data_IF_467182096393
#
_entry.id   IF_467182096393
#
_cell.length_a   1.000
_cell.length_b   1.000
_cell.length_c   1.000
_cell.angle_alpha   90.00
_cell.angle_beta   90.00
_cell.angle_gamma   90.00
#
_symmetry.space_group_name_H-M   'P 1'
#
loop_
_entity.id
_entity.type
_entity.pdbx_description
1 polymer ?
#
# COMPACT_ATOMS: atom_id res chain seq x y z
N UNK A 1 1.16 -3.83 -8.83
CA UNK A 1 0.26 -3.28 -7.94
C UNK A 1 1.70 -2.19 -7.36
N UNK A 2 2.00 -1.12 -7.88
CA UNK A 2 2.04 -0.17 -7.21
C UNK A 2 1.50 -0.01 -6.14
N UNK A 3 2.11 -0.62 -4.73
CA UNK A 3 1.18 -1.16 -3.56
C UNK A 3 0.42 -0.57 -3.55
N UNK A 4 0.90 1.02 -3.08
CA UNK A 4 -0.25 2.00 -2.73
C UNK A 4 -0.60 2.79 -3.71
N UNK A 5 -1.41 2.33 -5.10
CA UNK A 5 -1.81 3.80 -5.83
C UNK A 5 -2.67 3.12 -6.49
N UNK A 6 -2.77 1.41 -6.59
CA UNK A 6 -4.35 0.89 -7.25
C UNK A 6 -4.52 0.56 -8.31
N UNK A 7 -3.41 0.78 -8.94
CA UNK A 7 -3.31 0.84 -10.97
C UNK A 7 -3.68 -0.54 -10.87
N UNK A 8 -2.92 -1.31 -9.81
CA UNK A 8 -2.50 -2.89 -10.10
C UNK A 8 -1.39 -3.08 -10.78
N UNK A 9 -0.43 -2.21 -11.51
CA UNK A 9 0.64 -2.67 -12.37
C UNK A 9 1.92 -2.58 -11.14
N UNK A 10 2.97 -3.69 -11.03
CA UNK A 10 3.19 -3.65 -9.51
C UNK A 10 5.09 -3.55 -9.96
N UNK A 11 5.66 -3.04 -11.16
CA UNK A 11 6.76 -2.90 -11.32
C UNK A 11 6.76 -1.25 -11.98
N UNK A 12 5.90 -0.42 -11.85
CA UNK A 12 5.72 0.86 -12.75
C UNK A 12 5.53 1.82 -11.74
N UNK A 13 6.17 2.61 -11.32
CA UNK A 13 5.97 3.46 -10.32
C UNK A 13 5.34 4.84 -10.91
N UNK A 14 4.71 4.76 -12.43
CA UNK A 14 4.20 5.99 -13.13
C UNK A 14 4.75 6.90 -13.15
N UNK A 15 6.29 7.09 -13.21
CA UNK A 15 7.17 8.59 -12.79
C UNK A 15 6.94 9.14 -11.70
N UNK A 16 6.04 8.71 -10.28
CA UNK A 16 6.18 8.85 -8.80
C UNK A 16 7.07 8.18 -8.14
N UNK A 17 8.42 8.88 -7.57
CA UNK A 17 8.99 7.77 -6.47
C UNK A 17 8.75 7.62 -5.31
N UNK A 18 7.20 8.18 -5.05
CA UNK A 18 6.70 7.98 -3.01
C UNK A 18 5.48 6.24 -4.01
N UNK A 19 5.48 5.98 -5.13
CA UNK A 19 4.60 5.24 -5.54
C UNK A 19 5.59 3.63 -5.10
N UNK A 20 4.58 2.44 -4.43
CA UNK A 20 6.07 1.29 -3.83
C UNK A 20 5.78 0.12 -4.62
N UNK A 21 7.08 0.47 -5.35
CA UNK A 21 6.85 -1.24 -6.49
C UNK A 21 7.25 -2.27 -5.80
N UNK A 22 7.51 -3.32 -6.46
CA UNK A 22 7.69 -4.29 -6.27
C UNK A 22 9.41 -4.69 -5.96
N UNK A 23 9.90 -3.73 -6.52
CA UNK A 23 11.32 -3.44 -6.38
C UNK A 23 11.67 -3.09 -5.49
N UNK A 24 11.60 -2.01 -5.01
CA UNK A 24 11.67 -1.44 -3.46
C UNK A 24 10.92 -2.94 -2.71
N UNK A 25 9.79 -3.47 -2.55
CA UNK A 25 9.11 -4.37 -1.50
C UNK A 25 10.73 -6.12 -1.68
N UNK A 26 11.64 -5.99 -2.60
CA UNK A 26 12.35 -6.87 -3.17
C UNK A 26 13.51 -6.04 -2.29
N UNK A 27 14.16 -5.44 -2.56
CA UNK A 27 15.23 -4.07 -1.88
C UNK A 27 14.85 -4.45 -0.48
N UNK A 28 14.07 -3.81 0.35
CA UNK A 28 13.71 -4.03 1.44
C UNK A 28 13.41 -5.80 1.93
N UNK A 29 13.28 -6.46 1.23
CA UNK A 29 13.01 -7.80 1.73
C UNK A 29 14.13 -8.75 1.89
N UNK A 30 15.41 -8.26 0.40
CA UNK A 30 16.80 -8.64 1.02
C UNK A 30 17.47 -8.50 1.75
N UNK A 31 17.58 -6.51 2.57
CA UNK A 31 17.79 -6.17 3.14
C UNK A 31 17.70 -6.98 4.64
N UNK A 32 16.72 -7.69 4.79
CA UNK A 32 16.46 -8.37 5.84
C UNK A 32 16.38 -9.58 5.89
N UNK A 33 17.04 -10.46 4.63
CA UNK A 33 17.01 -11.21 4.64
C UNK A 33 16.12 -12.51 4.26
N UNK A 34 14.63 -11.29 3.91
CA UNK A 34 13.16 -12.50 3.99
C UNK A 34 13.27 -12.22 2.11
N UNK A 35 12.34 -13.16 1.15
CA UNK A 35 11.68 -13.72 0.26
C UNK A 35 10.20 -12.23 0.27
N UNK A 36 10.43 -12.16 -0.83
CA UNK A 36 9.36 -10.98 -0.77
C UNK A 36 7.45 -11.27 -0.36
N UNK A 37 7.51 -12.86 -0.83
CA UNK A 37 6.33 -13.18 -0.15
C UNK A 37 6.08 -13.51 1.37
N UNK A 38 7.16 -13.28 2.07
CA UNK A 38 7.50 -13.00 3.23
C UNK A 38 7.29 -11.87 4.32
N UNK A 39 7.98 -11.01 3.10
CA UNK A 39 8.22 -9.58 3.39
C UNK A 39 6.46 -8.82 3.82
N UNK A 40 5.84 -9.38 2.63
CA UNK A 40 4.43 -9.07 2.67
C UNK A 40 3.32 -9.92 3.45
N UNK A 41 3.59 -10.58 3.72
CA UNK A 41 2.94 -11.17 5.02
C UNK A 41 3.38 -10.72 6.47
N UNK A 42 4.47 -10.16 6.72
CA UNK A 42 5.34 -9.44 7.53
C UNK A 42 4.36 -8.11 7.76
N UNK A 43 4.49 -7.36 6.23
CA UNK A 43 3.95 -6.01 6.15
C UNK A 43 2.44 -5.62 7.03
N UNK A 44 1.56 -6.82 6.81
CA UNK A 44 0.18 -7.06 7.45
C UNK A 44 -0.10 -7.19 8.31
N UNK A 45 1.12 -8.45 9.31
CA UNK A 45 1.12 -8.81 10.59
C UNK A 45 1.38 -7.88 11.45
N UNK A 46 2.30 -7.09 10.76
CA UNK A 46 2.40 -5.39 11.51
C UNK A 46 1.40 -4.58 11.18
N UNK A 47 0.95 -3.96 10.07
CA UNK A 47 -0.06 -3.32 9.74
C UNK A 47 -1.18 -3.49 10.93
N UNK A 48 -1.58 -4.82 11.17
CA UNK A 48 -3.14 -5.38 12.24
C UNK A 48 -2.31 -5.80 13.52
N UNK A 49 -1.33 -5.47 13.66
CA UNK A 49 -1.27 -4.89 14.96
C UNK A 49 -0.89 -3.69 15.72
N UNK A 50 0.05 -2.89 15.08
CA UNK A 50 -0.35 -1.90 15.09
C UNK A 50 -1.22 -0.40 15.00
N UNK A 51 -2.60 -1.41 14.40
CA UNK A 51 -3.55 -0.82 14.21
C UNK A 51 -4.49 -0.33 15.68
N UNK A 52 -4.08 -1.23 17.00
CA UNK A 52 -4.33 -1.06 18.04
C UNK A 52 -3.44 0.07 18.84
N UNK A 53 -2.41 0.39 18.50
CA UNK A 53 -1.62 1.71 19.26
C UNK A 53 -2.32 3.02 18.58
N UNK A 54 -2.15 2.68 17.19
CA UNK A 54 -1.82 3.66 16.44
C UNK A 54 -3.54 4.56 15.63
N UNK A 55 -4.28 4.19 16.40
CA UNK A 55 -6.02 3.85 15.73
C UNK A 55 -6.30 5.52 14.81
N UNK A 56 -5.63 6.55 15.14
CA UNK A 56 -6.11 7.81 14.57
C UNK A 56 -5.39 7.34 12.89
N UNK A 57 -3.96 7.20 12.52
CA UNK A 57 -3.26 6.95 11.07
C UNK A 57 -4.22 5.31 10.15
N UNK A 58 -5.29 4.95 10.85
CA UNK A 58 -6.31 3.89 9.99
C UNK A 58 -8.06 4.46 10.30
N UNK A 59 -8.19 5.65 11.03
CA UNK A 59 -9.30 6.23 11.14
C UNK A 59 -9.77 7.23 9.45
N UNK A 60 -8.23 7.78 9.14
CA UNK A 60 -8.73 9.01 8.27
C UNK A 60 -8.15 8.48 7.05
N UNK A 61 -8.55 7.04 6.34
CA UNK A 61 -8.28 6.52 5.26
C UNK A 61 -9.52 6.52 4.32
N UNK A 62 -10.09 7.08 4.08
CA UNK A 62 -11.63 7.17 3.45
C UNK A 62 -12.01 8.39 2.92
N UNK A 63 -11.12 9.22 2.30
CA UNK A 63 -11.76 10.55 1.44
C UNK A 63 -10.80 10.29 -0.18
N UNK A 64 -12.01 10.55 -0.93
CA UNK A 64 -12.15 9.90 -2.34
C UNK A 64 -12.67 9.15 -3.50
N UNK A 65 -13.13 8.02 -3.14
CA UNK A 65 -14.19 7.38 -3.97
C UNK A 65 -15.48 7.77 -3.86
N UNK A 66 -16.21 8.50 -3.57
CA UNK A 66 -17.50 8.30 -4.30
C UNK A 66 -18.02 9.84 -4.50
N UNK A 67 -17.97 10.21 -5.66
CA UNK A 67 -18.05 11.72 -6.47
C UNK A 67 -18.28 11.55 -7.87
N UNK A 68 -18.83 10.14 -8.38
CA UNK A 68 -19.05 9.55 -9.61
C UNK A 68 -20.16 9.05 -10.47
N UNK A 69 -21.54 9.36 -9.54
CA UNK A 69 -22.78 8.83 -9.78
C UNK A 69 -23.68 9.98 -9.37
N UNK A 70 -24.25 10.99 -10.21
CA UNK A 70 -25.55 11.01 -9.98
C UNK A 70 -25.96 12.93 -10.01
N UNK A 71 -25.20 13.39 -11.44
CA UNK A 71 -25.62 14.57 -11.97
C UNK A 71 -27.10 14.26 -12.55
N UNK A 72 -28.09 14.22 -12.23
CA UNK A 72 -29.25 14.37 -13.54
C UNK A 72 -30.71 14.23 -12.20
N UNK A 73 -31.49 15.62 -12.74
CA UNK A 73 -32.46 15.85 -12.48
C UNK A 73 -32.98 16.92 -11.19
#
# INVERSE_FOLDING_TARGET
>A
MCLNCGCHKAHDDHGDPANITYEELKGAADANGMGTAESLRMMLKTAEEDRVEHVDEYETGSHAISSAEGSRH
#
